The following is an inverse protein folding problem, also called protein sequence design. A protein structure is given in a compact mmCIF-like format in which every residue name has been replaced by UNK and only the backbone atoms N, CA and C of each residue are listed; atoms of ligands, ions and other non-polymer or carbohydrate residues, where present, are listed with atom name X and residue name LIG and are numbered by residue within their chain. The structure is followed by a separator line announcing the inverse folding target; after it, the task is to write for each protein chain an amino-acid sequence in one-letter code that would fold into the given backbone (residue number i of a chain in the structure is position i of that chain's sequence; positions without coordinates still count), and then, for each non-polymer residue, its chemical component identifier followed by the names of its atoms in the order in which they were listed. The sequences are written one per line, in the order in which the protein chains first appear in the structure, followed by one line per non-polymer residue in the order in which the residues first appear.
data_IF_156860394947
#
_entry.id   IF_156860394947
#
_cell.length_a   1.000
_cell.length_b   1.000
_cell.length_c   1.000
_cell.angle_alpha   90.00
_cell.angle_beta   90.00
_cell.angle_gamma   90.00
#
_symmetry.space_group_name_H-M   'P 1'
#
loop_
_entity.id
_entity.type
_entity.pdbx_description
1 polymer ?
#
# COMPACT_ATOMS: atom_id res chain seq x y z
N UNK A 1 -51.23 44.03 24.81
CA UNK A 1 -50.64 42.71 25.02
C UNK A 1 -50.21 42.14 24.02
N UNK A 2 -49.17 42.49 23.53
CA UNK A 2 -47.95 41.83 22.59
C UNK A 2 -47.45 40.70 22.54
N UNK A 3 -47.99 39.61 22.22
CA UNK A 3 -47.56 38.02 22.34
C UNK A 3 -46.01 38.45 21.63
N UNK A 4 -45.14 38.26 22.02
CA UNK A 4 -43.33 37.86 21.12
C UNK A 4 -43.45 36.33 21.00
N UNK A 5 -42.89 36.07 19.68
CA UNK A 5 -43.04 34.66 19.50
C UNK A 5 -41.59 34.43 19.67
N UNK A 6 -40.71 32.92 19.81
CA UNK A 6 -39.28 33.11 20.23
C UNK A 6 -38.92 32.61 18.62
N UNK A 7 -37.81 33.34 17.75
CA UNK A 7 -37.36 32.76 16.71
C UNK A 7 -36.55 31.67 17.27
N UNK A 8 -36.94 30.12 16.41
CA UNK A 8 -36.21 29.24 16.75
C UNK A 8 -35.08 29.60 15.88
N UNK A 9 -33.86 29.48 16.44
CA UNK A 9 -32.74 29.67 15.38
C UNK A 9 -32.08 27.77 15.16
N UNK A 10 -31.97 27.55 13.30
CA UNK A 10 -32.12 26.55 12.33
C UNK A 10 -30.51 26.47 12.74
N UNK A 11 -29.83 25.25 13.85
CA UNK A 11 -28.51 25.32 13.29
C UNK A 11 -27.79 24.47 12.30
N UNK A 12 -27.52 24.87 11.35
CA UNK A 12 -27.22 24.63 9.95
C UNK A 12 -26.00 23.72 10.08
N UNK A 13 -26.16 22.52 10.11
CA UNK A 13 -24.63 21.65 10.52
C UNK A 13 -24.09 21.41 8.98
N UNK A 14 -22.81 21.99 9.09
CA UNK A 14 -22.08 22.04 8.05
C UNK A 14 -21.74 20.60 8.14
N UNK A 15 -21.99 19.98 6.79
CA UNK A 15 -20.62 18.55 6.69
C UNK A 15 -19.87 19.47 6.00
N UNK A 16 -18.31 19.07 7.14
CA UNK A 16 -17.39 18.96 6.10
C UNK A 16 -16.98 17.65 5.47
N UNK A 17 -16.51 18.43 3.89
CA UNK A 17 -16.10 16.98 3.41
C UNK A 17 -14.97 17.05 3.46
N UNK A 18 -14.54 15.85 3.86
CA UNK A 18 -12.99 15.00 3.70
C UNK A 18 -13.06 15.28 2.47
N UNK A 19 -12.17 16.55 1.99
CA UNK A 19 -11.04 16.70 1.15
C UNK A 19 -10.42 16.27 0.86
N UNK A 20 -10.29 14.87 0.49
CA UNK A 20 -8.90 14.16 0.00
C UNK A 20 -7.76 15.06 -0.52
N UNK A 21 -6.59 15.20 0.13
CA UNK A 21 -5.70 16.38 -0.04
C UNK A 21 -5.01 15.91 -1.74
N UNK A 22 -5.39 17.15 -2.51
CA UNK A 22 -4.80 17.13 -3.72
C UNK A 22 -3.24 16.76 -3.54
N UNK A 23 -2.49 15.93 -4.64
CA UNK A 23 -1.23 15.50 -4.45
C UNK A 23 -0.55 17.12 -4.85
N UNK A 24 0.85 16.90 -4.13
CA UNK A 24 1.51 18.30 -3.83
C UNK A 24 2.25 18.44 -5.51
N UNK A 25 2.02 19.29 -6.05
CA UNK A 25 2.36 19.30 -7.06
C UNK A 25 3.71 19.08 -7.80
N UNK A 26 4.33 17.97 -7.70
CA UNK A 26 5.53 17.56 -7.87
C UNK A 26 6.19 18.56 -8.84
N UNK A 27 7.25 18.89 -7.79
CA UNK A 27 8.38 19.92 -8.87
C UNK A 27 9.18 18.66 -9.82
N UNK A 28 9.57 18.97 -11.20
CA UNK A 28 10.12 18.22 -12.27
C UNK A 28 11.26 18.42 -11.56
N UNK A 29 11.64 16.90 -11.05
CA UNK A 29 13.04 16.89 -10.22
C UNK A 29 13.81 16.70 -11.99
N UNK A 30 14.92 16.98 -12.20
CA UNK A 30 15.63 17.08 -13.23
C UNK A 30 16.56 16.11 -12.90
N UNK A 31 15.94 14.71 -13.09
CA UNK A 31 17.46 13.53 -12.93
C UNK A 31 18.62 13.83 -13.76
N UNK A 32 20.09 13.45 -13.29
CA UNK A 32 21.07 13.46 -13.85
C UNK A 32 21.67 11.79 -14.56
N UNK A 33 22.19 11.40 -15.55
CA UNK A 33 22.85 10.50 -15.75
C UNK A 33 22.26 9.80 -17.07
N UNK A 34 22.56 8.36 -17.40
CA UNK A 34 22.10 7.70 -17.64
C UNK A 34 19.98 7.06 -17.61
N UNK A 35 19.65 7.13 -18.71
CA UNK A 35 18.45 6.41 -18.53
C UNK A 35 17.96 5.40 -16.96
N UNK A 36 18.65 4.60 -17.04
CA UNK A 36 18.78 3.83 -15.75
C UNK A 36 19.00 4.37 -14.92
N UNK A 37 20.41 5.41 -14.48
CA UNK A 37 20.16 6.11 -13.59
C UNK A 37 18.94 7.10 -13.01
N UNK A 38 18.60 7.74 -14.01
CA UNK A 38 17.40 8.24 -14.23
C UNK A 38 16.00 7.87 -13.58
N UNK A 39 15.97 6.17 -13.85
CA UNK A 39 14.96 5.55 -12.94
C UNK A 39 14.78 5.20 -11.90
N UNK A 40 16.21 4.79 -11.35
CA UNK A 40 16.77 4.26 -10.17
C UNK A 40 16.50 5.63 -9.25
N UNK A 41 16.89 7.23 -9.41
CA UNK A 41 16.77 8.31 -9.01
C UNK A 41 14.77 8.58 -8.64
N UNK A 42 14.45 8.15 -9.97
CA UNK A 42 12.80 7.95 -9.91
C UNK A 42 12.34 7.26 -8.76
N UNK A 43 12.69 6.31 -8.58
CA UNK A 43 12.16 5.00 -7.53
C UNK A 43 12.45 5.82 -6.16
N UNK A 44 13.55 5.84 -5.88
CA UNK A 44 14.38 6.92 -4.83
C UNK A 44 13.07 7.72 -4.38
N UNK A 45 13.16 8.88 -5.38
CA UNK A 45 12.55 9.95 -4.69
C UNK A 45 11.05 9.54 -4.56
N UNK A 46 10.63 8.64 -5.10
CA UNK A 46 9.42 8.26 -4.69
C UNK A 46 8.93 7.96 -3.18
N UNK A 47 10.55 6.38 -2.84
CA UNK A 47 10.18 6.31 -1.53
C UNK A 47 10.15 7.13 -1.06
N UNK A 48 11.46 8.07 -0.72
CA UNK A 48 11.63 9.32 0.16
C UNK A 48 10.27 9.92 0.15
N UNK A 49 9.28 10.41 -0.73
CA UNK A 49 7.87 11.05 -1.23
C UNK A 49 7.42 10.02 -0.12
N UNK A 50 6.75 8.85 -0.37
CA UNK A 50 6.23 8.09 0.53
C UNK A 50 6.36 7.82 1.90
N UNK A 51 7.44 7.91 2.28
CA UNK A 51 7.92 7.78 3.82
C UNK A 51 7.36 8.92 4.51
N UNK A 52 7.59 10.03 3.67
CA UNK A 52 6.93 11.34 4.25
C UNK A 52 5.61 11.97 4.19
N UNK A 53 4.96 10.36 4.15
CA UNK A 53 3.28 10.84 4.00
C UNK A 53 2.62 10.65 5.42
N UNK A 54 1.46 10.88 5.88
CA UNK A 54 1.46 10.87 7.16
C UNK A 54 0.46 9.51 7.41
N UNK A 55 0.63 9.20 8.45
CA UNK A 55 -0.12 7.44 8.45
C UNK A 55 1.42 6.12 8.11
N UNK A 56 1.52 6.84 7.31
CA UNK A 56 2.66 5.61 6.70
C UNK A 56 4.26 5.51 7.82
N UNK A 57 4.64 3.99 7.74
CA UNK A 57 5.32 3.69 8.71
C UNK A 57 6.68 3.08 7.69
N UNK A 58 8.00 3.10 8.16
CA UNK A 58 9.30 2.66 7.42
C UNK A 58 9.89 1.51 8.22
N UNK A 59 9.92 0.22 7.95
CA UNK A 59 10.27 -0.63 8.53
C UNK A 59 12.04 -0.48 8.51
N UNK A 60 12.98 -1.28 9.10
CA UNK A 60 14.33 -0.75 8.91
C UNK A 60 15.22 -1.67 7.76
N UNK A 61 14.28 -2.91 6.92
CA UNK A 61 14.69 -3.08 5.37
C UNK A 61 14.47 -2.15 4.58
N UNK A 62 13.38 -0.58 4.78
CA UNK A 62 12.82 0.27 3.97
C UNK A 62 11.67 -0.34 3.53
N UNK A 63 11.04 -1.11 3.73
CA UNK A 63 9.29 -1.56 3.48
C UNK A 63 8.52 -0.62 4.14
N UNK A 64 7.80 0.05 3.36
CA UNK A 64 6.53 1.30 3.55
C UNK A 64 5.52 0.54 3.83
N UNK A 65 4.64 0.89 4.87
CA UNK A 65 3.23 0.43 4.79
C UNK A 65 2.32 1.59 5.24
N UNK A 66 0.99 1.56 5.37
CA UNK A 66 -0.82 1.80 5.79
C UNK A 66 -1.40 1.20 5.98
N UNK A 67 -1.81 1.15 7.01
CA UNK A 67 -3.01 0.20 7.41
C UNK A 67 -4.55 1.02 7.10
N UNK A 68 -5.01 0.95 5.95
CA UNK A 68 -6.29 1.34 4.91
C UNK A 68 -7.16 1.00 6.01
N UNK A 69 -7.39 -0.29 6.14
CA UNK A 69 -8.38 -1.21 6.75
C UNK A 69 -8.29 -2.23 8.07
N UNK A 70 -8.87 -1.72 9.04
CA UNK A 70 -8.13 -2.51 10.65
C UNK A 70 -9.52 -3.67 10.76
N UNK A 71 -8.74 -4.62 11.66
CA UNK A 71 -9.67 -5.22 12.10
C UNK A 71 -9.65 -5.49 13.57
N UNK A 72 -10.47 -5.98 14.09
CA UNK A 72 -10.42 -6.30 16.02
C UNK A 72 -9.38 -6.94 16.06
N UNK A 73 -8.65 -6.49 17.49
CA UNK A 73 -7.42 -6.81 17.74
C UNK A 73 -7.29 -8.53 18.12
N UNK A 74 -8.31 -9.31 17.88
CA UNK A 74 -8.25 -10.41 18.39
C UNK A 74 -8.39 -11.08 16.91
N UNK A 75 -8.11 -10.78 15.97
CA UNK A 75 -8.03 -11.25 14.75
C UNK A 75 -6.74 -12.28 14.42
N UNK A 76 -6.51 -12.80 13.91
CA UNK A 76 -5.19 -14.02 13.98
C UNK A 76 -4.04 -13.19 13.13
N UNK A 77 -2.80 -13.58 12.89
CA UNK A 77 -1.68 -13.26 12.04
C UNK A 77 -0.89 -14.59 11.48
N UNK A 78 -0.45 -14.09 10.57
CA UNK A 78 -0.09 -15.32 10.00
C UNK A 78 1.47 -15.74 10.44
N UNK A 79 1.48 -16.76 10.62
CA UNK A 79 3.20 -16.93 10.93
C UNK A 79 3.71 -16.34 9.98
N UNK A 80 5.03 -16.67 9.74
CA UNK A 80 5.99 -16.50 8.64
C UNK A 80 6.39 -17.31 7.43
N UNK A 81 5.80 -18.29 7.65
CA UNK A 81 5.81 -19.59 6.57
C UNK A 81 4.54 -19.69 6.27
N UNK A 82 3.52 -19.31 7.18
CA UNK A 82 2.37 -19.62 6.88
C UNK A 82 1.43 -19.34 5.29
N UNK A 83 0.76 -20.33 5.11
CA UNK A 83 0.00 -20.34 3.88
C UNK A 83 -1.01 -19.38 3.69
N UNK A 84 -0.91 -17.93 3.07
CA UNK A 84 -2.29 -16.89 2.84
C UNK A 84 -3.08 -17.01 2.19
N UNK A 85 -4.43 -16.56 2.26
CA UNK A 85 -5.06 -16.48 0.78
C UNK A 85 -5.55 -14.82 1.23
N UNK A 86 -5.18 -14.32 0.12
CA UNK A 86 -5.22 -12.63 -0.21
C UNK A 86 -6.03 -12.01 -1.31
N UNK A 87 -6.11 -10.90 -1.52
CA UNK A 87 -6.57 -10.51 -2.90
C UNK A 87 -5.38 -9.50 -2.66
N UNK A 88 -4.94 -8.84 -3.62
CA UNK A 88 -4.16 -7.78 -3.88
C UNK A 88 -3.86 -7.23 -5.14
N UNK A 89 -3.53 -5.83 -5.59
CA UNK A 89 -3.32 -5.29 -6.76
C UNK A 89 -1.65 -5.12 -6.62
N UNK A 90 -0.70 -5.16 -7.14
CA UNK A 90 0.22 -4.77 -7.95
C UNK A 90 0.75 -3.37 -8.89
N UNK A 91 1.42 -2.86 -8.75
CA UNK A 91 1.60 -1.39 -9.34
C UNK A 91 3.17 -0.46 -9.53
N UNK A 92 3.29 0.00 -10.45
CA UNK A 92 3.92 0.55 -10.52
C UNK A 92 4.04 1.82 -10.14
N UNK A 93 5.28 2.62 -9.72
CA UNK A 93 5.04 4.27 -8.95
C UNK A 93 4.52 4.84 -10.10
N UNK A 94 4.11 5.00 -11.35
CA UNK A 94 3.19 5.64 -12.01
C UNK A 94 1.53 5.20 -12.25
N UNK A 95 1.78 3.90 -11.38
CA UNK A 95 0.03 3.90 -11.39
C UNK A 95 -0.39 2.40 -12.51
N UNK A 96 0.25 2.03 -13.07
CA UNK A 96 0.27 1.06 -13.82
C UNK A 96 0.59 -0.58 -13.08
N UNK A 97 -0.93 -0.85 -13.71
CA UNK A 97 -0.72 -2.37 -12.97
C UNK A 97 -0.02 -3.15 -14.05
N UNK A 98 0.68 -4.22 -12.80
CA UNK A 98 1.02 -5.12 -13.21
C UNK A 98 0.53 -6.67 -12.75
N UNK A 99 0.14 -6.76 -11.82
CA UNK A 99 -0.54 -8.40 -11.38
C UNK A 99 -1.64 -7.41 -10.57
N UNK A 100 -3.06 -8.51 -10.73
CA UNK A 100 -4.04 -8.05 -10.06
C UNK A 100 -4.95 -9.12 -9.61
N UNK A 101 -5.23 -9.60 -8.32
CA UNK A 101 -6.31 -10.93 -8.25
C UNK A 101 -7.53 -10.73 -7.97
N UNK A 102 -7.88 -9.31 -7.82
CA UNK A 102 -8.68 -8.17 -8.50
C UNK A 102 -9.57 -8.62 -9.36
N UNK A 103 -8.49 -8.66 -10.48
CA UNK A 103 -8.88 -8.32 -11.96
C UNK A 103 -9.16 -9.90 -12.65
N UNK A 104 -8.47 -10.92 -11.61
CA UNK A 104 -9.25 -12.12 -12.30
C UNK A 104 -10.40 -12.46 -11.31
N UNK A 105 -10.58 -12.23 -10.29
CA UNK A 105 -11.92 -12.05 -9.92
C UNK A 105 -11.73 -13.14 -8.88
N UNK A 106 -10.69 -13.69 -8.50
CA UNK A 106 -10.40 -14.66 -7.23
C UNK A 106 -9.58 -14.38 -6.38
N UNK A 107 -9.48 -14.37 -5.26
CA UNK A 107 -7.90 -14.69 -4.21
C UNK A 107 -7.44 -15.62 -4.77
N UNK A 108 -6.31 -15.03 -4.36
CA UNK A 108 -4.64 -15.97 -4.75
C UNK A 108 -4.36 -16.23 -3.46
N UNK A 109 -3.88 -17.46 -3.01
CA UNK A 109 -3.51 -18.44 -1.85
C UNK A 109 -1.72 -18.84 -2.55
N UNK A 110 -1.16 -18.41 -1.16
CA UNK A 110 1.00 -18.58 -1.37
C UNK A 110 1.21 -19.07 -0.22
N UNK A 111 2.06 -19.93 -0.26
CA UNK A 111 3.15 -19.91 1.11
C UNK A 111 4.06 -18.63 0.79
N UNK A 112 3.74 -17.95 2.31
CA UNK A 112 4.64 -16.72 2.69
C UNK A 112 6.33 -16.95 1.70
N UNK A 113 6.77 -17.63 2.60
CA UNK A 113 8.21 -18.16 2.60
C UNK A 113 8.89 -18.23 1.04
N UNK A 114 7.81 -18.03 -0.17
CA UNK A 114 7.74 -17.97 -0.99
C UNK A 114 8.09 -16.95 -2.26
N UNK A 115 7.54 -16.20 -1.58
CA UNK A 115 7.10 -14.65 -1.76
C UNK A 115 8.19 -13.78 -1.91
N UNK A 116 8.15 -12.29 -2.49
CA UNK A 116 9.41 -11.27 -2.33
C UNK A 116 9.66 -10.74 -1.04
N UNK A 117 10.48 -10.26 -0.36
CA UNK A 117 10.98 -10.12 0.97
C UNK A 117 9.80 -9.36 1.85
N UNK A 118 9.73 -8.09 0.91
CA UNK A 118 8.78 -7.35 1.49
C UNK A 118 7.40 -7.75 1.82
N UNK A 119 6.92 -9.39 1.09
CA UNK A 119 5.96 -9.53 1.00
C UNK A 119 6.22 -10.33 2.64
N UNK A 120 7.22 -11.42 2.58
CA UNK A 120 7.26 -12.28 3.96
C UNK A 120 7.70 -11.61 5.22
N UNK A 121 8.08 -10.13 5.18
CA UNK A 121 8.13 -8.99 6.32
C UNK A 121 6.40 -8.38 6.55
N UNK A 122 6.01 -7.92 5.59
CA UNK A 122 4.47 -7.00 5.71
C UNK A 122 3.58 -7.93 5.95
N UNK A 123 3.27 -9.25 5.11
CA UNK A 123 2.32 -9.69 5.98
C UNK A 123 1.61 -10.43 6.86
N UNK A 124 2.68 -10.52 7.74
CA UNK A 124 2.63 -11.30 9.06
C UNK A 124 2.68 -9.94 9.75
N UNK A 125 2.67 -8.81 9.63
CA UNK A 125 2.70 -7.93 10.43
C UNK A 125 0.78 -7.58 10.52
N UNK A 126 -0.16 -8.13 9.63
CA UNK A 126 -1.14 -7.83 8.85
C UNK A 126 -2.07 -8.89 9.80
N UNK A 127 -3.50 -8.21 10.34
CA UNK A 127 -4.31 -9.54 10.46
C UNK A 127 -5.52 -10.08 9.70
N UNK A 128 -6.00 -11.24 9.92
CA UNK A 128 -7.27 -11.45 9.12
C UNK A 128 -8.69 -10.46 9.15
N UNK A 129 -8.69 -10.01 7.72
CA UNK A 129 -9.74 -8.93 7.55
C UNK A 129 -9.39 -7.52 7.30
N UNK A 130 -7.82 -7.65 7.54
CA UNK A 130 -6.81 -6.17 7.39
C UNK A 130 -6.90 -5.72 5.86
N UNK A 131 -6.87 -4.48 5.42
CA UNK A 131 -6.31 -4.12 4.05
C UNK A 131 -5.19 -3.04 4.04
N UNK A 132 -3.94 -3.46 3.97
CA UNK A 132 -2.65 -2.53 3.94
C UNK A 132 -1.88 -1.94 2.58
N UNK A 133 -1.34 -0.49 2.07
CA UNK A 133 -0.78 -0.05 1.24
C UNK A 133 0.55 -1.14 1.59
N UNK A 134 1.52 -1.35 0.30
CA UNK A 134 2.83 -1.59 1.13
C UNK A 134 3.41 -0.63 -0.12
N UNK A 135 4.86 0.14 -0.19
CA UNK A 135 5.98 0.63 -0.69
C UNK A 135 6.77 -0.49 -0.75
N UNK A 136 8.04 -1.48 -1.77
CA UNK A 136 8.67 -2.25 -2.04
C UNK A 136 9.32 -2.20 -2.43
N UNK A 137 10.89 -1.65 -1.46
CA UNK A 137 11.99 -1.28 -2.59
C UNK A 137 12.64 -2.33 -3.29
N UNK A 138 13.02 -2.11 -4.38
CA UNK A 138 13.53 -2.92 -5.11
C UNK A 138 14.49 -4.05 -4.52
N UNK A 139 15.42 -3.93 -3.52
CA UNK A 139 16.08 -4.64 -2.78
C UNK A 139 15.34 -5.94 -1.84
N UNK A 140 14.28 -5.25 -1.65
CA UNK A 140 13.14 -6.80 -1.22
C UNK A 140 11.93 -7.02 -2.09
N UNK A 141 12.47 -6.65 -3.24
CA UNK A 141 11.12 -7.07 -4.07
C UNK A 141 11.99 -7.93 -5.35
N UNK A 142 12.11 -7.71 -6.40
CA UNK A 142 12.87 -8.66 -7.26
C UNK A 142 14.27 -7.69 -8.11
N UNK A 143 14.94 -6.79 -7.27
CA UNK A 143 16.39 -5.98 -7.35
C UNK A 143 16.64 -5.72 -8.70
N UNK A 144 17.65 -5.19 -9.11
CA UNK A 144 18.24 -5.10 -10.24
C UNK A 144 18.39 -6.16 -11.37
N UNK A 145 17.56 -7.22 -11.87
CA UNK A 145 17.22 -8.30 -12.34
C UNK A 145 16.57 -7.87 -13.50
N UNK A 146 16.98 -8.26 -14.69
CA UNK A 146 15.98 -8.12 -16.36
C UNK A 146 15.37 -9.24 -16.09
N UNK A 147 15.68 -10.53 -15.75
CA UNK A 147 15.19 -11.84 -15.99
C UNK A 147 13.71 -11.97 -15.35
N UNK A 148 12.71 -10.94 -14.82
CA UNK A 148 11.59 -11.15 -14.14
C UNK A 148 10.46 -10.60 -14.76
N UNK A 149 10.20 -10.80 -16.09
CA UNK A 149 8.79 -10.76 -16.40
C UNK A 149 9.17 -8.78 -16.52
N UNK A 150 7.65 -8.65 -17.09
CA UNK A 150 7.60 -7.31 -16.88
C UNK A 150 8.23 -6.39 -16.17
N UNK A 151 8.45 -6.44 -15.12
CA UNK A 151 9.13 -5.59 -13.64
C UNK A 151 10.66 -5.07 -14.51
N UNK A 152 10.80 -3.68 -14.36
CA UNK A 152 11.54 -3.06 -15.24
C UNK A 152 12.93 -3.77 -13.71
N UNK A 153 14.24 -3.43 -14.18
CA UNK A 153 15.01 -3.61 -12.81
C UNK A 153 15.29 -2.58 -11.90
N UNK A 154 15.26 -2.74 -10.87
CA UNK A 154 15.14 -1.56 -9.92
C UNK A 154 13.93 -0.95 -9.49
N UNK A 155 12.75 -1.65 -9.86
CA UNK A 155 11.40 -1.40 -9.55
C UNK A 155 11.41 -0.98 -7.70
N UNK A 156 10.63 0.20 -7.61
CA UNK A 156 10.36 -0.04 -6.24
C UNK A 156 8.44 -0.55 -6.93
N UNK A 157 7.90 -1.20 -5.92
CA UNK A 157 6.93 -1.97 -6.48
C UNK A 157 5.72 -1.13 -5.11
N UNK A 158 4.19 -0.96 -5.34
CA UNK A 158 3.23 -0.47 -4.63
C UNK A 158 2.36 -1.81 -4.73
N UNK A 159 1.92 -2.59 -3.70
CA UNK A 159 0.72 -3.66 -3.48
C UNK A 159 -0.55 -2.78 -2.62
N UNK A 160 -1.60 -3.18 -2.78
CA UNK A 160 -2.55 -2.92 -1.83
C UNK A 160 -2.50 -4.34 -1.71
N UNK A 161 -2.77 -5.05 -0.52
CA UNK A 161 -3.02 -6.81 -0.26
C UNK A 161 -4.15 -6.80 0.89
N UNK A 162 -4.96 -7.24 0.79
CA UNK A 162 -6.35 -7.83 2.07
C UNK A 162 -6.34 -9.15 2.67
N UNK A 163 -5.61 -9.13 4.02
CA UNK A 163 -5.75 -10.87 3.99
C UNK A 163 -6.86 -11.29 4.43
N UNK A 164 -7.26 -12.04 3.88
CA UNK A 164 -8.51 -12.75 3.46
C UNK A 164 -8.91 -14.19 4.89
N UNK A 165 -7.76 -14.72 4.77
CA UNK A 165 -8.04 -16.32 5.41
C UNK A 165 -6.47 -16.54 5.68
N UNK A 166 -5.81 -17.22 6.66
CA UNK A 166 -4.70 -18.53 6.90
C UNK A 166 -5.43 -19.88 7.04
N UNK A 167 -5.35 -20.20 6.08
CA UNK A 167 -5.57 -21.70 5.98
C UNK A 167 -4.82 -22.83 7.05
N UNK A 168 -6.00 -23.32 7.44
CA UNK A 168 -5.16 -24.33 8.43
C UNK A 168 -4.59 -25.37 7.60
N UNK A 169 -3.30 -25.41 8.23
CA UNK A 169 -2.42 -26.83 7.48
C UNK A 169 -2.97 -28.06 7.63
N UNK A 170 -3.33 -28.77 6.44
CA UNK A 170 -3.97 -29.93 6.45
C UNK A 170 -3.34 -31.13 6.76
#
# INVERSE_FOLDING_TARGET
MSLKLPVLALAALTLSACATPKPAPVTPVTYSGTPQEQWVQGQKAYEAWSAARPGWATTASGLQYHRDKGAPASAAKPAPDAVVTIHYVGKFIDGRVFDSSRERGEPATFPLNLLIKGWQEGVPMMRVGETWSFVIPASIAYGDRSDRGPIPPGSTLLFEIELIAIPAEG
#
